data_IF_565533642623
#
_entry.id   IF_565533642623
#
_cell.length_a   1.000
_cell.length_b   1.000
_cell.length_c   1.000
_cell.angle_alpha   90.00
_cell.angle_beta   90.00
_cell.angle_gamma   90.00
#
_symmetry.space_group_name_H-M   'P 1'
#
loop_
_entity.id
_entity.type
_entity.pdbx_description
1 polymer ?
#
# COMPACT_ATOMS: atom_id res chain seq x y z
N UNK A 1 -0.46 -2.67 4.30
CA UNK A 1 -0.68 -1.96 6.00
C UNK A 1 -2.51 -1.62 6.23
N UNK A 2 -2.73 -0.81 6.83
CA UNK A 2 -4.46 -0.36 6.69
C UNK A 2 -4.00 1.05 6.48
N UNK A 3 -5.94 1.92 6.50
CA UNK A 3 -6.21 3.00 5.24
C UNK A 3 -5.43 4.21 6.61
N UNK A 4 -4.99 5.20 6.40
CA UNK A 4 -4.84 6.01 6.83
C UNK A 4 -5.45 6.55 7.79
N UNK A 5 -6.83 7.04 8.06
CA UNK A 5 -7.68 6.97 9.78
C UNK A 5 -7.30 6.20 10.70
N UNK A 6 -6.89 4.93 10.19
CA UNK A 6 -7.22 4.31 11.54
C UNK A 6 -4.95 3.72 12.10
N UNK A 7 -4.59 3.90 10.38
CA UNK A 7 -3.09 4.26 10.91
C UNK A 7 -2.72 5.60 11.72
N UNK A 8 -2.96 6.68 11.45
CA UNK A 8 -3.19 7.99 12.14
C UNK A 8 -3.43 7.84 13.54
N UNK A 9 -4.52 6.98 13.90
CA UNK A 9 -5.03 6.99 15.43
C UNK A 9 -4.01 6.30 15.93
N UNK A 10 -3.35 5.31 15.74
CA UNK A 10 -2.06 4.08 15.91
C UNK A 10 -0.98 5.36 16.63
N UNK A 11 -0.35 5.52 15.04
CA UNK A 11 1.07 6.19 15.26
C UNK A 11 1.22 7.94 15.75
N UNK A 12 0.07 8.21 15.37
CA UNK A 12 -0.05 10.13 16.17
C UNK A 12 -0.95 10.39 17.64
N UNK A 13 -0.97 8.96 17.88
CA UNK A 13 -1.96 9.10 19.56
C UNK A 13 -0.87 9.76 20.38
N UNK A 14 -0.23 9.75 20.65
CA UNK A 14 0.32 10.57 21.30
C UNK A 14 0.20 12.36 21.06
N UNK A 15 0.39 12.25 19.93
CA UNK A 15 0.14 14.35 19.44
C UNK A 15 -1.32 14.15 19.51
N UNK A 16 -2.42 13.73 19.28
CA UNK A 16 -3.76 14.06 19.73
C UNK A 16 -4.17 13.87 21.03
N UNK A 17 -3.74 13.46 21.86
CA UNK A 17 -3.42 12.74 23.56
C UNK A 17 -3.47 14.60 23.36
N UNK A 18 -2.13 14.98 23.66
CA UNK A 18 -1.23 16.18 23.68
C UNK A 18 -2.30 17.38 23.82
N UNK A 19 -3.12 17.62 22.32
CA UNK A 19 -4.13 18.48 21.97
C UNK A 19 -5.35 18.04 22.55
N UNK A 20 -6.26 16.95 23.02
CA UNK A 20 -6.75 16.89 24.11
C UNK A 20 -6.41 17.63 25.52
N UNK A 21 -5.39 16.78 25.96
CA UNK A 21 -4.96 17.75 26.85
C UNK A 21 -4.27 19.02 27.19
N UNK A 22 -4.72 19.96 26.02
CA UNK A 22 -4.36 21.10 25.70
C UNK A 22 -6.03 21.73 25.86
N UNK A 23 -6.70 21.38 25.52
CA UNK A 23 -8.34 21.81 25.32
C UNK A 23 -8.64 21.69 23.77
N UNK A 24 -7.77 21.51 22.88
CA UNK A 24 -7.71 21.84 21.94
C UNK A 24 -9.00 21.15 20.88
N UNK A 25 -9.04 21.52 19.53
CA UNK A 25 -9.56 20.53 18.54
C UNK A 25 -8.86 19.43 18.19
N UNK A 26 -9.23 17.85 19.15
CA UNK A 26 -8.65 16.99 18.10
C UNK A 26 -9.27 16.54 16.99
N UNK A 27 -9.98 16.11 16.42
CA UNK A 27 -10.49 15.81 15.43
C UNK A 27 -10.13 17.16 13.91
N UNK A 28 -10.17 18.21 14.40
CA UNK A 28 -9.88 18.91 13.33
C UNK A 28 -7.93 18.22 13.25
N UNK A 29 -7.28 18.23 14.14
CA UNK A 29 -5.77 18.01 14.18
C UNK A 29 -5.63 16.58 13.52
N UNK A 30 -6.34 15.38 14.05
CA UNK A 30 -6.66 14.30 13.25
C UNK A 30 -6.80 14.07 11.87
N UNK A 31 -7.74 15.17 11.05
CA UNK A 31 -7.95 15.64 9.74
C UNK A 31 -6.85 15.62 8.99
N UNK A 32 -6.26 17.37 9.97
CA UNK A 32 -4.85 17.60 9.39
C UNK A 32 -3.42 16.36 9.38
N UNK A 33 -3.20 15.56 9.98
CA UNK A 33 -2.57 14.40 9.96
C UNK A 33 -2.94 13.11 9.27
N UNK A 34 -4.14 13.33 8.99
CA UNK A 34 -4.89 12.26 8.12
C UNK A 34 -4.35 12.60 6.32
N UNK A 35 -4.61 13.95 6.25
CA UNK A 35 -4.33 14.46 5.11
C UNK A 35 -2.60 14.30 4.63
N UNK A 36 -2.43 14.55 5.42
CA UNK A 36 -0.37 14.55 5.86
C UNK A 36 -0.02 13.34 5.16
N UNK A 37 -0.79 12.51 5.76
CA UNK A 37 -0.04 11.03 5.71
C UNK A 37 -0.84 10.27 4.50
N UNK A 38 -2.08 11.11 3.75
CA UNK A 38 -2.22 10.19 2.18
C UNK A 38 -1.45 10.45 1.46
N UNK A 39 -1.05 12.42 1.63
CA UNK A 39 0.05 12.58 0.78
C UNK A 39 1.06 12.13 0.79
N UNK A 40 1.56 11.67 1.83
CA UNK A 40 3.19 11.46 2.13
C UNK A 40 3.21 9.78 1.41
N UNK A 41 2.47 8.97 2.06
CA UNK A 41 2.53 7.23 2.11
C UNK A 41 0.55 7.32 1.19
N UNK A 42 -0.06 7.39 1.23
CA UNK A 42 -1.16 6.66 0.37
C UNK A 42 -0.85 7.26 -1.07
N UNK A 43 0.50 6.51 -1.87
CA UNK A 43 0.75 6.62 -2.97
C UNK A 43 1.31 5.55 -3.31
N UNK A 44 1.87 5.16 -4.69
CA UNK A 44 2.45 3.92 -5.55
C UNK A 44 3.59 4.33 -5.22
N UNK A 45 4.42 5.20 -4.97
CA UNK A 45 5.97 5.92 -5.22
C UNK A 45 6.86 4.95 -4.32
N UNK A 46 6.32 4.92 -2.65
CA UNK A 46 6.96 3.97 -1.87
C UNK A 46 7.13 2.58 -2.18
N UNK A 47 5.94 1.85 -2.50
CA UNK A 47 6.29 0.38 -3.29
C UNK A 47 7.20 0.64 -4.72
N UNK A 48 6.86 1.28 -5.30
CA UNK A 48 8.28 1.21 -6.08
C UNK A 48 9.15 1.59 -6.01
N UNK A 49 9.83 2.55 -5.25
CA UNK A 49 11.12 2.46 -4.95
C UNK A 49 11.52 1.02 -3.97
N UNK A 50 10.70 0.51 -3.54
CA UNK A 50 11.67 -0.98 -3.02
C UNK A 50 11.34 -1.96 -3.86
N UNK A 51 10.70 -1.47 -5.34
CA UNK A 51 10.61 -2.87 -6.09
C UNK A 51 9.36 -3.51 -5.99
N UNK A 52 8.80 -3.17 -5.04
CA UNK A 52 7.33 -4.41 -4.88
C UNK A 52 6.53 -4.06 -6.28
N UNK A 53 6.60 -3.03 -6.86
CA UNK A 53 5.89 -2.57 -8.54
C UNK A 53 6.52 -2.51 -9.41
N UNK A 54 6.69 -3.22 -10.38
CA UNK A 54 7.88 -3.23 -11.73
C UNK A 54 7.83 -1.74 -12.13
N UNK A 55 6.55 -0.84 -12.21
CA UNK A 55 6.57 0.56 -12.84
C UNK A 55 5.21 1.01 -12.64
N UNK A 56 4.80 2.17 -12.15
CA UNK A 56 4.27 3.12 -12.27
C UNK A 56 3.36 3.65 -13.39
N UNK A 57 2.02 2.90 -14.39
CA UNK A 57 2.03 3.75 -14.98
C UNK A 57 0.47 4.14 -15.94
N UNK A 58 0.56 5.10 -16.93
CA UNK A 58 -0.65 5.61 -17.23
C UNK A 58 -1.79 4.60 -17.63
N UNK A 59 -3.16 5.10 -17.36
CA UNK A 59 -4.05 3.95 -17.23
C UNK A 59 -4.42 3.46 -18.84
N UNK A 60 -4.36 4.71 -19.57
CA UNK A 60 -4.24 3.77 -21.40
C UNK A 60 -2.89 2.90 -21.88
N UNK A 61 -1.89 2.97 -20.76
CA UNK A 61 -0.78 1.80 -20.75
C UNK A 61 -1.03 0.62 -20.35
N UNK A 62 -2.38 0.25 -19.61
CA UNK A 62 -2.33 -0.92 -19.39
C UNK A 62 -2.15 -1.64 -20.24
N UNK A 63 -3.06 -1.64 -21.09
CA UNK A 63 -3.11 -2.76 -22.77
C UNK A 63 -2.04 -2.82 -23.15
N UNK A 64 -0.85 -2.22 -23.29
CA UNK A 64 0.60 -2.22 -23.44
C UNK A 64 0.82 -3.20 -23.04
N UNK A 65 1.39 -2.85 -21.43
CA UNK A 65 2.06 -3.65 -20.35
C UNK A 65 1.91 -4.64 -20.29
N UNK A 66 0.33 -5.26 -20.36
CA UNK A 66 -0.13 -6.55 -20.42
C UNK A 66 0.15 -7.72 -21.50
N UNK A 67 0.54 -6.88 -22.76
CA UNK A 67 0.34 -7.83 -23.88
C UNK A 67 1.89 -8.05 -24.01
N UNK A 68 2.65 -6.71 -23.49
CA UNK A 68 4.44 -6.90 -23.16
C UNK A 68 4.86 -8.09 -22.40
N UNK A 69 4.08 -8.34 -20.94
CA UNK A 69 4.54 -9.06 -20.43
C UNK A 69 4.46 -10.51 -20.02
N UNK A 70 3.13 -10.65 -21.11
CA UNK A 70 2.46 -11.86 -22.15
C UNK A 70 3.60 -12.79 -22.28
N UNK A 71 3.76 -11.75 -23.59
CA UNK A 71 4.59 -11.82 -24.44
C UNK A 71 6.08 -12.46 -23.73
N UNK A 72 6.58 -11.80 -23.25
CA UNK A 72 7.70 -12.20 -22.23
C UNK A 72 7.77 -13.42 -21.69
N UNK A 73 6.91 -13.62 -20.65
CA UNK A 73 6.63 -14.57 -19.74
C UNK A 73 5.87 -16.61 -20.32
N UNK A 74 5.50 -15.93 -21.82
CA UNK A 74 4.92 -16.85 -22.85
C UNK A 74 5.90 -18.11 -22.68
N UNK A 75 7.13 -18.47 -22.41
CA UNK A 75 7.96 -19.69 -22.07
C UNK A 75 8.33 -19.80 -20.10
N UNK A 76 7.84 -19.27 -19.79
CA UNK A 76 8.26 -19.19 -18.39
C UNK A 76 8.21 -20.85 -18.18
N UNK A 77 8.58 -21.18 -17.05
CA UNK A 77 9.21 -22.48 -16.74
C UNK A 77 9.43 -22.36 -15.00
N UNK A 78 8.66 -22.99 -14.11
CA UNK A 78 8.79 -22.99 -12.80
C UNK A 78 8.00 -24.23 -12.40
N UNK A 79 9.53 -25.18 -11.38
CA UNK A 79 8.61 -26.12 -10.91
C UNK A 79 8.21 -25.70 -9.35
N UNK A 80 7.82 -26.36 -8.76
CA UNK A 80 7.43 -26.46 -7.15
C UNK A 80 7.55 -27.70 -6.52
N UNK A 81 8.04 -28.10 -5.14
CA UNK A 81 8.81 -29.18 -4.34
C UNK A 81 7.69 -30.35 -4.68
N UNK A 82 8.27 -31.30 -4.74
CA UNK A 82 7.63 -32.80 -5.15
C UNK A 82 6.18 -32.93 -3.68
N UNK A 83 5.36 -33.03 -3.65
CA UNK A 83 4.21 -33.44 -2.85
C UNK A 83 3.14 -33.72 -3.73
N UNK A 84 2.50 -34.99 -3.29
CA UNK A 84 1.14 -35.35 -3.65
C UNK A 84 0.15 -34.16 -3.41
N UNK A 85 -0.07 -33.43 -2.69
CA UNK A 85 -0.87 -32.38 -2.79
C UNK A 85 -0.66 -31.29 -1.74
N UNK A 86 -1.34 -30.12 -1.73
CA UNK A 86 -0.93 -29.25 -1.00
C UNK A 86 -1.63 -29.28 0.14
N UNK A 87 -1.92 -28.47 1.19
CA UNK A 87 -3.01 -28.19 2.45
C UNK A 87 -3.27 -27.18 3.09
N UNK A 88 -4.36 -26.86 1.75
CA UNK A 88 -4.89 -25.10 1.86
C UNK A 88 -5.70 -25.26 3.21
N UNK A 89 -6.06 -24.75 3.60
CA UNK A 89 -7.11 -23.99 5.12
C UNK A 89 -8.89 -24.55 4.46
N UNK A 90 -9.65 -25.04 5.01
CA UNK A 90 -10.91 -24.96 4.74
C UNK A 90 -11.37 -24.63 5.51
#
# INVERSE_FOLDING_TARGET
VMGSGGAVNILQRGALAAVDAAGGDVEAERARLVAEYEEAIVNPWDAADRGYVDAVIRPSQTRLQIVRALRLLRTKRAAMPPKKHGNIPL
#
